data_IF_421499879997
#
_entry.id   IF_421499879997
#
_cell.length_a   1.000
_cell.length_b   1.000
_cell.length_c   1.000
_cell.angle_alpha   90.00
_cell.angle_beta   90.00
_cell.angle_gamma   90.00
#
_symmetry.space_group_name_H-M   'P 1'
#
loop_
_entity.id
_entity.type
_entity.pdbx_description
1 polymer ?
#
# COMPACT_ATOMS: atom_id res chain seq x y z
N UNK A 1 8.51 -33.28 2.00
CA UNK A 1 8.85 -32.05 1.21
C UNK A 1 10.19 -31.78 1.93
N UNK A 2 11.57 -32.02 1.59
CA UNK A 2 12.42 -31.20 1.98
C UNK A 2 13.13 -30.17 2.01
N UNK A 3 12.51 -28.97 2.99
CA UNK A 3 13.07 -27.81 3.50
C UNK A 3 15.19 -27.74 2.88
N UNK A 4 15.77 -27.61 1.67
CA UNK A 4 17.04 -27.67 1.61
C UNK A 4 17.28 -26.01 1.99
N UNK A 5 17.97 -25.21 3.50
CA UNK A 5 18.42 -24.24 3.66
C UNK A 5 19.64 -24.68 2.20
N UNK A 6 19.93 -23.35 1.79
CA UNK A 6 21.38 -23.51 1.13
C UNK A 6 22.32 -23.24 1.99
N UNK A 7 23.45 -24.10 1.90
CA UNK A 7 24.42 -24.43 2.25
C UNK A 7 25.41 -23.35 2.63
N UNK A 8 25.39 -22.16 2.04
CA UNK A 8 26.77 -21.46 2.16
C UNK A 8 26.65 -19.68 2.47
N UNK A 9 26.16 -19.60 4.07
CA UNK A 9 26.70 -18.38 4.70
C UNK A 9 27.01 -18.29 5.89
N UNK A 10 27.98 -17.29 6.36
CA UNK A 10 28.56 -17.64 7.49
C UNK A 10 28.21 -16.75 8.96
N UNK A 11 27.51 -17.09 10.21
CA UNK A 11 27.58 -15.80 10.54
C UNK A 11 25.61 -15.02 10.69
N UNK A 12 25.04 -15.43 9.96
CA UNK A 12 24.04 -14.61 10.17
C UNK A 12 22.78 -15.53 9.69
N UNK A 13 23.43 -17.23 9.47
CA UNK A 13 22.93 -18.40 9.36
C UNK A 13 21.37 -19.02 10.44
N UNK A 14 21.71 -18.03 11.39
CA UNK A 14 20.40 -18.74 11.99
C UNK A 14 18.96 -18.27 11.85
N UNK A 15 19.32 -16.61 12.03
CA UNK A 15 18.44 -15.62 12.02
C UNK A 15 18.00 -16.06 10.69
N UNK A 16 18.80 -15.88 9.21
CA UNK A 16 18.31 -16.00 8.27
C UNK A 16 17.20 -17.73 7.90
N UNK A 17 18.07 -18.83 8.32
CA UNK A 17 17.62 -19.83 8.57
C UNK A 17 15.83 -19.61 8.95
N UNK A 18 15.91 -19.34 10.12
CA UNK A 18 14.55 -18.41 11.09
C UNK A 18 13.57 -18.09 9.50
N UNK A 19 13.61 -17.06 9.15
CA UNK A 19 13.17 -16.11 8.01
C UNK A 19 12.89 -17.20 7.40
N UNK A 20 14.23 -18.53 6.39
CA UNK A 20 13.51 -19.16 5.67
C UNK A 20 12.45 -20.18 5.96
N UNK A 21 12.18 -20.64 7.13
CA UNK A 21 11.55 -21.38 7.77
C UNK A 21 10.07 -20.55 7.72
N UNK A 22 9.66 -19.36 8.35
CA UNK A 22 8.61 -18.49 8.10
C UNK A 22 8.55 -18.77 7.10
N UNK A 23 9.25 -18.10 5.80
CA UNK A 23 8.35 -18.01 3.94
C UNK A 23 7.72 -19.13 4.20
N UNK A 24 8.55 -20.78 4.21
CA UNK A 24 8.29 -22.19 3.71
C UNK A 24 6.87 -22.51 4.22
N UNK A 25 6.90 -22.32 5.94
CA UNK A 25 5.21 -22.59 6.35
C UNK A 25 4.19 -21.60 5.55
N UNK A 26 4.59 -20.67 5.52
CA UNK A 26 3.69 -19.40 4.36
C UNK A 26 3.41 -19.77 3.60
N UNK A 27 4.15 -20.39 2.80
CA UNK A 27 3.78 -20.97 1.62
C UNK A 27 3.15 -22.25 1.26
N UNK A 28 3.68 -23.33 2.43
CA UNK A 28 2.85 -24.31 2.20
C UNK A 28 1.09 -24.18 2.94
N UNK A 29 1.25 -23.17 3.67
CA UNK A 29 -0.42 -23.25 4.25
C UNK A 29 -1.04 -22.03 2.85
N UNK A 30 -0.36 -21.32 1.81
CA UNK A 30 -1.31 -21.25 1.01
C UNK A 30 -1.61 -22.21 -0.23
N UNK A 31 -0.64 -23.01 -0.08
CA UNK A 31 -0.75 -24.00 -1.28
C UNK A 31 -1.81 -25.34 -1.08
N UNK A 32 -1.89 -25.53 0.29
CA UNK A 32 -2.16 -26.40 1.09
C UNK A 32 -4.12 -26.67 1.05
N UNK A 33 -5.11 -25.73 0.54
CA UNK A 33 -5.96 -25.24 0.86
C UNK A 33 -7.00 -26.84 0.48
N UNK A 34 -7.45 -27.44 1.18
CA UNK A 34 -8.24 -26.99 1.92
C UNK A 34 -8.05 -27.38 3.56
N UNK A 35 -7.67 -26.68 4.35
CA UNK A 35 -7.68 -26.66 5.96
C UNK A 35 -8.80 -26.11 6.05
N UNK A 36 -10.03 -26.43 5.54
CA UNK A 36 -11.38 -26.34 6.62
C UNK A 36 -10.76 -26.84 8.21
N UNK A 37 -11.67 -25.84 8.62
CA UNK A 37 -11.05 -25.46 10.29
C UNK A 37 -11.30 -26.93 11.23
N UNK A 38 -11.49 -28.16 10.75
CA UNK A 38 -11.91 -29.27 11.43
C UNK A 38 -11.24 -29.68 12.45
N UNK A 39 -9.82 -29.81 12.05
CA UNK A 39 -8.89 -30.33 12.93
C UNK A 39 -7.66 -29.59 13.78
N UNK A 40 -7.30 -28.41 13.01
CA UNK A 40 -6.16 -27.03 13.70
C UNK A 40 -7.18 -26.88 14.88
N UNK A 41 -8.37 -26.59 14.52
CA UNK A 41 -9.13 -26.30 15.49
C UNK A 41 -8.95 -26.18 17.14
N UNK A 42 -8.64 -27.60 17.38
CA UNK A 42 -8.29 -28.48 18.64
C UNK A 42 -7.78 -27.45 19.29
N UNK A 43 -6.34 -26.85 18.16
CA UNK A 43 -5.85 -25.91 19.15
C UNK A 43 -5.73 -24.77 19.55
N UNK A 44 -6.68 -23.99 18.37
CA UNK A 44 -7.04 -22.79 18.78
C UNK A 44 -8.57 -22.50 19.79
N UNK A 45 -8.76 -23.47 20.56
CA UNK A 45 -9.94 -24.11 21.20
C UNK A 45 -9.18 -23.76 22.72
N UNK A 46 -7.82 -23.89 22.92
CA UNK A 46 -7.61 -23.84 24.16
C UNK A 46 -5.91 -22.79 24.00
N UNK A 47 -7.15 -21.57 24.00
CA UNK A 47 -6.34 -20.24 23.66
C UNK A 47 -5.08 -19.83 25.15
N UNK A 48 -5.51 -20.83 26.19
CA UNK A 48 -4.23 -20.70 26.89
C UNK A 48 -2.85 -21.36 27.45
N UNK A 49 -3.38 -22.94 26.48
CA UNK A 49 -2.32 -23.61 25.90
C UNK A 49 -1.25 -23.21 24.99
N UNK A 50 -2.05 -22.43 23.94
CA UNK A 50 -1.69 -21.91 23.20
C UNK A 50 -0.60 -20.90 23.18
N UNK A 51 -1.05 -20.04 24.16
CA UNK A 51 -0.09 -19.04 24.43
C UNK A 51 1.12 -19.26 24.78
N UNK A 52 1.12 -20.19 26.00
CA UNK A 52 1.85 -21.24 27.04
C UNK A 52 2.89 -21.68 25.84
N UNK A 53 2.40 -22.97 24.85
CA UNK A 53 3.14 -23.16 24.07
C UNK A 53 4.14 -22.41 23.15
N UNK A 54 3.26 -21.21 22.07
CA UNK A 54 3.75 -20.14 21.64
C UNK A 54 5.16 -19.55 22.42
N UNK A 55 4.94 -19.18 23.38
CA UNK A 55 5.93 -18.22 24.50
C UNK A 55 6.98 -19.68 24.76
N UNK A 56 7.18 -20.59 25.20
CA UNK A 56 8.16 -21.75 25.46
C UNK A 56 8.82 -22.07 23.76
N UNK A 57 7.79 -21.79 22.80
CA UNK A 57 8.62 -21.92 21.42
C UNK A 57 9.68 -20.42 21.06
N UNK A 58 8.84 -19.37 21.43
CA UNK A 58 9.47 -18.38 21.36
C UNK A 58 10.91 -18.43 21.97
N UNK A 59 10.85 -18.48 23.22
CA UNK A 59 12.36 -18.93 23.92
C UNK A 59 13.07 -19.52 23.29
N UNK A 60 12.64 -21.00 22.95
CA UNK A 60 13.22 -21.71 22.14
C UNK A 60 14.23 -20.99 21.10
N UNK A 61 13.69 -20.88 20.69
CA UNK A 61 13.46 -19.79 18.98
C UNK A 61 14.78 -19.02 19.49
N UNK A 62 14.55 -17.85 19.84
CA UNK A 62 15.41 -16.78 20.64
C UNK A 62 17.21 -17.13 21.21
N UNK A 63 17.14 -18.52 22.13
CA UNK A 63 18.10 -19.59 22.29
C UNK A 63 18.93 -20.10 21.29
N UNK A 64 17.95 -20.27 20.22
CA UNK A 64 18.74 -21.27 18.95
C UNK A 64 19.43 -19.43 18.18
N UNK A 65 18.83 -18.71 17.95
CA UNK A 65 19.50 -17.70 16.83
C UNK A 65 20.25 -16.83 17.76
N UNK A 66 20.47 -17.17 19.17
CA UNK A 66 21.91 -16.34 19.62
C UNK A 66 23.03 -17.43 20.05
N UNK A 67 22.63 -18.72 19.52
CA UNK A 67 23.54 -19.88 19.53
C UNK A 67 23.95 -20.97 20.84
N UNK A 68 22.82 -20.46 21.83
CA UNK A 68 22.73 -20.98 22.93
C UNK A 68 22.38 -22.04 23.43
N UNK A 69 21.47 -23.02 22.27
CA UNK A 69 20.84 -23.42 22.00
C UNK A 69 20.72 -24.96 20.67
N UNK A 70 20.12 -25.95 20.07
CA UNK A 70 19.74 -26.27 19.14
C UNK A 70 18.42 -25.83 18.17
N UNK A 71 18.54 -26.14 17.39
CA UNK A 71 16.92 -25.87 16.74
C UNK A 71 15.81 -26.57 17.38
N UNK A 72 14.92 -25.97 18.01
CA UNK A 72 13.79 -26.96 18.60
C UNK A 72 13.21 -27.83 17.48
N UNK A 73 13.43 -29.09 18.24
CA UNK A 73 12.54 -30.22 17.53
C UNK A 73 10.93 -30.19 17.04
N UNK A 74 10.71 -30.64 16.41
CA UNK A 74 9.61 -30.81 16.00
C UNK A 74 9.12 -29.36 14.60
N UNK A 75 10.09 -28.74 14.51
CA UNK A 75 9.84 -27.66 13.06
C UNK A 75 9.30 -28.28 11.94
N UNK A 76 9.52 -29.95 11.84
CA UNK A 76 9.29 -30.26 10.75
C UNK A 76 7.42 -30.70 10.39
N UNK A 77 7.39 -30.84 12.08
CA UNK A 77 6.12 -31.15 12.49
C UNK A 77 4.37 -30.59 11.74
N UNK A 78 3.68 -31.37 10.45
CA UNK A 78 2.81 -30.84 10.10
C UNK A 78 1.74 -30.29 11.11
N UNK A 79 1.36 -30.75 11.99
CA UNK A 79 0.46 -30.62 13.27
C UNK A 79 0.99 -29.45 13.39
N UNK A 80 1.64 -29.07 13.75
CA UNK A 80 2.06 -27.41 14.73
C UNK A 80 2.21 -26.13 13.38
N UNK A 81 2.29 -26.16 11.95
CA UNK A 81 3.06 -25.52 11.45
C UNK A 81 2.42 -23.66 11.57
N UNK A 82 1.02 -23.84 12.35
CA UNK A 82 0.26 -22.48 12.87
C UNK A 82 1.05 -21.77 13.69
N UNK A 83 1.82 -23.01 14.70
CA UNK A 83 2.27 -22.35 15.95
C UNK A 83 3.34 -21.94 15.65
N UNK A 84 4.61 -22.86 14.82
CA UNK A 84 5.66 -22.03 14.35
C UNK A 84 5.67 -21.16 13.57
N UNK A 85 4.69 -20.66 12.75
CA UNK A 85 4.59 -19.43 12.09
C UNK A 85 4.69 -18.47 12.93
N UNK A 86 3.51 -18.74 14.02
CA UNK A 86 3.36 -17.32 14.95
C UNK A 86 4.73 -17.12 15.94
N UNK A 87 5.20 -18.20 16.30
CA UNK A 87 6.54 -18.01 17.40
C UNK A 87 7.66 -17.66 16.34
N UNK A 88 7.75 -17.96 14.82
CA UNK A 88 8.96 -17.53 14.46
C UNK A 88 8.82 -15.93 13.68
N UNK A 89 7.40 -15.20 13.71
CA UNK A 89 6.99 -14.31 13.08
C UNK A 89 6.94 -13.26 14.51
N UNK A 90 6.89 -13.43 15.91
CA UNK A 90 7.09 -12.81 16.69
C UNK A 90 8.58 -12.54 17.19
N UNK A 91 9.68 -13.63 16.78
CA UNK A 91 10.68 -13.62 17.15
C UNK A 91 11.77 -13.06 16.26
N UNK A 92 11.61 -12.88 15.18
CA UNK A 92 12.49 -12.51 14.01
C UNK A 92 12.48 -10.84 14.34
N UNK A 93 11.72 -9.96 14.21
CA UNK A 93 11.33 -8.82 14.84
C UNK A 93 12.77 -8.25 15.60
N UNK A 94 12.32 -8.89 16.82
CA UNK A 94 13.45 -8.63 18.15
C UNK A 94 14.81 -8.80 17.82
N UNK A 95 14.97 -10.04 17.41
CA UNK A 95 16.55 -10.49 16.93
C UNK A 95 17.08 -9.38 16.14
N UNK A 96 16.51 -8.71 14.53
CA UNK A 96 16.98 -7.80 13.43
C UNK A 96 16.93 -6.48 14.88
N UNK A 97 16.37 -6.19 15.49
CA UNK A 97 16.60 -5.12 16.27
C UNK A 97 17.65 -4.95 16.90
N UNK A 98 18.02 -6.22 17.93
CA UNK A 98 19.22 -5.97 18.58
C UNK A 98 20.65 -5.82 17.65
N UNK A 99 20.88 -6.63 16.59
CA UNK A 99 22.12 -6.21 15.53
C UNK A 99 22.62 -5.09 15.22
N UNK A 100 21.17 -4.00 14.60
CA UNK A 100 22.18 -2.63 13.33
C UNK A 100 20.87 -1.63 14.15
N UNK A 101 20.02 -1.33 15.31
CA UNK A 101 19.06 -0.26 15.53
C UNK A 101 18.04 0.24 14.23
N UNK A 102 18.10 -0.64 12.98
CA UNK A 102 17.70 -0.13 11.60
C UNK A 102 16.99 -1.06 11.45
N UNK A 103 15.72 -1.35 10.45
CA UNK A 103 14.85 -2.00 9.99
C UNK A 103 15.17 -2.80 9.06
N UNK A 104 15.67 -4.09 8.99
CA UNK A 104 16.26 -5.10 7.98
C UNK A 104 15.24 -4.97 6.57
N UNK A 105 16.63 -4.72 5.99
CA UNK A 105 15.81 -4.54 4.52
C UNK A 105 14.69 -5.93 4.12
N UNK A 106 13.98 -5.41 3.08
CA UNK A 106 13.61 -6.42 2.14
C UNK A 106 14.28 -7.84 2.12
N UNK A 107 14.00 -9.22 2.35
CA UNK A 107 14.66 -10.11 1.43
C UNK A 107 13.67 -11.11 0.72
N UNK A 108 14.56 -11.72 -0.17
CA UNK A 108 14.42 -12.52 -1.03
C UNK A 108 14.24 -13.95 -0.89
N UNK A 109 13.32 -14.74 -0.95
CA UNK A 109 13.73 -16.26 -0.53
C UNK A 109 12.97 -16.87 -1.76
N UNK A 110 13.94 -17.96 -2.29
CA UNK A 110 12.68 -19.41 -3.75
C UNK A 110 12.89 -20.09 -3.03
N UNK A 111 11.27 -20.54 -3.03
CA UNK A 111 10.56 -21.44 -2.37
C UNK A 111 9.99 -22.04 -3.75
N UNK A 112 9.80 -23.60 -3.70
CA UNK A 112 9.07 -24.67 -4.88
C UNK A 112 9.59 -23.78 -6.15
N UNK A 113 10.65 -23.07 -6.31
CA UNK A 113 10.60 -22.76 -7.73
C UNK A 113 10.38 -21.61 -7.77
N UNK A 114 9.47 -20.76 -7.09
CA UNK A 114 9.20 -19.22 -6.89
C UNK A 114 9.79 -18.47 -6.10
N UNK A 115 9.59 -17.33 -6.79
CA UNK A 115 10.30 -15.95 -5.87
C UNK A 115 9.44 -15.40 -4.72
N UNK A 116 9.51 -15.34 -3.65
CA UNK A 116 8.93 -14.75 -2.65
C UNK A 116 9.79 -13.56 -1.53
N UNK A 117 8.61 -12.40 -0.99
CA UNK A 117 9.61 -11.04 -0.47
C UNK A 117 9.16 -11.40 0.90
N UNK A 118 9.65 -11.13 1.76
CA UNK A 118 9.73 -11.24 3.24
C UNK A 118 10.18 -9.58 3.50
N UNK A 119 9.00 -8.94 3.85
CA UNK A 119 9.30 -7.69 4.48
C UNK A 119 8.73 -7.41 5.90
N UNK A 120 9.76 -6.66 6.68
CA UNK A 120 9.07 -6.51 8.02
C UNK A 120 7.83 -5.16 7.91
N UNK A 121 6.94 -5.53 8.72
CA UNK A 121 5.60 -4.47 9.24
C UNK A 121 6.22 -3.41 9.49
N UNK A 122 5.65 -2.28 9.73
CA UNK A 122 5.87 -0.99 10.52
C UNK A 122 5.50 -1.48 11.67
N UNK A 123 4.40 -1.46 11.92
CA UNK A 123 3.63 -2.23 13.19
C UNK A 123 2.95 -3.43 12.83
N UNK A 124 3.42 -4.54 14.00
CA UNK A 124 2.35 -5.17 13.95
C UNK A 124 1.28 -5.49 13.56
N UNK A 125 0.49 -6.30 12.59
CA UNK A 125 -1.01 -5.68 12.70
C UNK A 125 -2.14 -6.21 14.14
N UNK A 126 -2.49 -5.04 14.37
CA UNK A 126 -3.65 -5.16 15.72
C UNK A 126 -4.49 -5.75 15.25
N UNK A 127 -5.37 -6.15 16.38
CA UNK A 127 -6.68 -6.69 16.52
C UNK A 127 -7.66 -5.82 15.26
N UNK A 128 -7.71 -6.75 14.13
CA UNK A 128 -8.83 -6.40 13.22
C UNK A 128 -10.09 -6.75 12.71
N UNK A 129 -10.82 -6.93 12.45
CA UNK A 129 -11.93 -7.02 12.65
C UNK A 129 -12.35 -9.05 11.98
N UNK A 130 -11.48 -8.80 10.94
CA UNK A 130 -11.33 -10.55 10.40
C UNK A 130 -10.54 -10.67 11.14
N UNK A 131 -9.42 -10.72 11.93
CA UNK A 131 -8.58 -11.32 13.26
C UNK A 131 -9.36 -12.49 14.33
N UNK A 132 -10.73 -12.32 14.40
CA UNK A 132 -11.55 -12.63 14.52
C UNK A 132 -11.88 -13.92 14.58
N UNK A 133 -12.24 -14.14 13.16
CA UNK A 133 -12.35 -15.04 12.27
C UNK A 133 -11.06 -15.93 12.21
N UNK A 134 -11.46 -17.34 12.39
CA UNK A 134 -10.48 -18.39 12.57
C UNK A 134 -10.18 -18.90 10.99
N UNK A 135 -9.10 -18.92 10.59
CA UNK A 135 -8.80 -19.21 8.72
C UNK A 135 -7.77 -17.92 8.29
N UNK A 136 -7.59 -16.75 8.83
CA UNK A 136 -7.27 -16.02 8.11
C UNK A 136 -5.46 -16.12 9.00
N UNK A 137 -4.95 -16.62 7.65
CA UNK A 137 -3.52 -16.89 8.09
C UNK A 137 -2.44 -15.86 8.65
N UNK A 138 -3.06 -14.61 7.93
CA UNK A 138 -2.04 -13.23 8.62
C UNK A 138 -2.59 -12.71 10.05
N UNK A 139 -3.34 -13.86 10.79
CA UNK A 139 -3.63 -13.57 12.46
C UNK A 139 -2.02 -14.07 12.84
N UNK A 140 -1.36 -14.94 12.18
CA UNK A 140 -0.18 -15.56 12.58
C UNK A 140 0.91 -15.24 12.30
N UNK A 141 1.24 -14.28 11.20
CA UNK A 141 1.95 -13.15 10.59
C UNK A 141 1.86 -12.18 10.37
N UNK A 142 1.69 -11.49 12.05
CA UNK A 142 1.39 -9.97 12.66
C UNK A 142 2.29 -9.14 11.95
N UNK A 143 3.59 -9.46 12.12
CA UNK A 143 4.91 -8.77 12.24
C UNK A 143 5.86 -8.59 10.87
N UNK A 144 5.49 -9.05 9.80
CA UNK A 144 5.77 -9.67 8.07
C UNK A 144 5.01 -9.86 7.30
N UNK A 145 5.13 -8.64 6.22
CA UNK A 145 4.61 -9.56 4.78
C UNK A 145 5.05 -10.57 4.05
N UNK A 146 4.36 -11.07 3.80
CA UNK A 146 4.80 -12.50 2.99
C UNK A 146 4.07 -12.61 1.89
N UNK A 147 4.71 -12.24 0.40
CA UNK A 147 3.58 -12.91 -0.76
C UNK A 147 5.02 -12.56 -1.95
N UNK A 148 4.16 -13.57 -3.22
CA UNK A 148 5.24 -14.05 -4.19
C UNK A 148 6.10 -12.54 -5.43
N UNK A 149 7.14 -12.76 -5.75
CA UNK A 149 7.30 -11.65 -6.58
C UNK A 149 6.70 -11.18 -7.59
N UNK A 150 5.45 -12.56 -8.35
CA UNK A 150 4.16 -12.37 -9.38
C UNK A 150 3.61 -12.91 -8.56
N UNK A 151 2.17 -12.40 -8.57
CA UNK A 151 1.35 -12.48 -8.16
C UNK A 151 -0.20 -12.75 -9.28
N UNK A 152 -0.61 -13.66 -9.59
CA UNK A 152 -1.85 -13.23 -10.79
C UNK A 152 -1.47 -12.70 -12.03
N UNK A 153 0.08 -13.14 -12.60
CA UNK A 153 1.10 -12.16 -13.32
C UNK A 153 1.30 -10.94 -13.40
N UNK A 154 0.78 -10.59 -11.96
CA UNK A 154 1.63 -9.15 -12.05
C UNK A 154 2.47 -9.07 -10.64
N UNK A 155 3.55 -8.42 -11.40
CA UNK A 155 4.62 -8.31 -10.93
C UNK A 155 4.97 -7.87 -9.69
N UNK A 156 5.87 -8.00 -8.96
CA UNK A 156 5.34 -7.20 -7.37
C UNK A 156 6.85 -6.79 -6.92
N UNK A 157 7.31 -5.66 -6.50
CA UNK A 157 8.95 -5.10 -6.36
C UNK A 157 8.72 -4.48 -5.29
N UNK A 158 9.66 -4.57 -4.91
CA UNK A 158 9.63 -3.69 -3.46
C UNK A 158 11.36 -2.41 -3.85
N UNK A 159 11.07 -1.69 -3.61
CA UNK A 159 12.29 -0.70 -3.34
C UNK A 159 12.35 -0.04 -2.16
N UNK A 160 13.62 -0.07 -1.66
CA UNK A 160 13.97 0.40 -0.42
C UNK A 160 14.17 2.23 -0.27
N UNK A 161 13.41 2.66 0.64
CA UNK A 161 13.86 3.90 0.63
C UNK A 161 14.87 4.44 1.03
N UNK A 162 16.51 5.11 -0.16
CA UNK A 162 17.36 5.15 0.12
C UNK A 162 17.76 6.95 0.72
N UNK A 163 16.77 7.87 0.64
CA UNK A 163 17.24 8.76 0.92
C UNK A 163 17.27 8.98 2.37
N UNK A 164 18.43 9.11 3.36
CA UNK A 164 18.83 9.37 4.62
C UNK A 164 17.86 9.88 5.50
N UNK A 165 18.08 11.29 4.74
CA UNK A 165 17.11 12.90 4.83
C UNK A 165 15.59 12.10 5.63
N UNK A 166 15.09 11.78 3.94
CA UNK A 166 13.76 11.31 4.27
C UNK A 166 13.63 10.63 5.06
N UNK A 167 13.87 9.41 4.65
CA UNK A 167 13.99 8.66 6.49
C UNK A 167 13.84 9.02 7.65
N UNK A 168 14.57 9.61 7.84
CA UNK A 168 15.25 10.31 9.53
C UNK A 168 13.47 11.09 9.78
N UNK A 169 13.42 11.59 8.27
CA UNK A 169 12.26 12.68 8.64
C UNK A 169 10.74 11.50 8.88
N UNK A 170 10.82 10.33 8.10
CA UNK A 170 9.53 9.79 8.29
C UNK A 170 9.42 8.70 9.58
N UNK A 171 10.64 8.80 10.17
CA UNK A 171 10.57 7.85 11.53
C UNK A 171 10.41 8.65 12.28
N UNK A 172 11.15 10.05 12.50
CA UNK A 172 10.42 11.18 13.51
C UNK A 172 8.99 11.40 13.36
N UNK A 173 8.39 11.12 12.12
CA UNK A 173 6.97 11.52 11.86
C UNK A 173 5.96 10.40 12.93
N UNK A 174 6.90 9.04 12.62
CA UNK A 174 6.18 7.48 12.97
C UNK A 174 6.44 7.57 14.73
N UNK A 175 7.47 8.36 15.42
CA UNK A 175 8.01 8.54 16.82
C UNK A 175 7.24 9.64 17.42
N UNK A 176 6.96 10.34 16.77
CA UNK A 176 6.61 11.93 17.34
C UNK A 176 4.70 11.60 18.10
N UNK A 177 4.63 12.31 19.20
CA UNK A 177 4.03 11.69 20.38
C UNK A 177 2.33 11.19 20.23
N UNK A 178 2.29 12.21 18.94
CA UNK A 178 0.60 12.16 18.43
C UNK A 178 0.54 11.15 17.75
N UNK A 179 1.81 10.60 16.76
CA UNK A 179 1.91 9.62 15.71
C UNK A 179 1.08 9.61 14.62
N UNK A 180 0.72 10.93 14.03
CA UNK A 180 -0.28 10.83 12.99
C UNK A 180 0.67 11.38 12.03
N UNK A 181 0.00 10.60 10.55
CA UNK A 181 0.63 11.58 9.26
C UNK A 181 -0.50 12.80 8.86
N UNK A 182 0.10 13.70 8.43
CA UNK A 182 -1.05 15.03 8.00
C UNK A 182 -0.70 14.85 6.85
N UNK A 183 -1.95 14.41 5.95
CA UNK A 183 -2.21 14.27 4.38
C UNK A 183 -3.13 14.86 3.96
N UNK A 184 -2.68 15.41 3.04
CA UNK A 184 -3.76 16.89 1.98
C UNK A 184 -4.14 16.17 0.73
N UNK A 185 -5.56 15.48 0.66
CA UNK A 185 -6.01 15.27 -0.49
C UNK A 185 -6.59 16.26 -1.73
N UNK A 186 -5.80 16.64 -2.48
CA UNK A 186 -6.47 17.64 -3.58
C UNK A 186 -7.33 17.41 -4.47
N UNK A 187 -8.00 18.33 -4.71
CA UNK A 187 -9.03 18.31 -5.48
C UNK A 187 -9.07 19.78 -6.48
N UNK A 188 -9.54 19.83 -7.89
CA UNK A 188 -9.26 21.15 -8.71
C UNK A 188 -10.57 21.57 -9.35
N UNK A 189 -11.38 22.31 -8.11
CA UNK A 189 -12.43 22.73 -8.51
C UNK A 189 -12.57 24.21 -9.41
N UNK A 190 -11.73 23.84 -11.08
CA UNK A 190 -11.35 24.81 -11.89
C UNK A 190 -12.43 24.67 -12.75
N UNK A 191 -12.90 23.39 -13.14
CA UNK A 191 -13.74 23.21 -14.76
C UNK A 191 -12.61 22.51 -15.27
N UNK A 192 -11.74 22.57 -15.46
CA UNK A 192 -10.69 22.09 -16.39
C UNK A 192 -10.53 20.58 -16.50
N UNK A 193 -11.19 20.13 -17.44
CA UNK A 193 -10.87 18.75 -17.36
C UNK A 193 -10.08 17.95 -18.87
N UNK A 194 -9.96 17.29 -18.54
CA UNK A 194 -8.84 16.11 -19.79
C UNK A 194 -9.64 16.60 -20.90
N UNK A 195 -9.17 17.13 -21.79
CA UNK A 195 -9.66 17.35 -23.22
C UNK A 195 -9.29 15.18 -23.56
N UNK A 196 -10.39 15.04 -24.13
CA UNK A 196 -10.64 13.88 -24.39
C UNK A 196 -11.25 13.79 -26.11
N UNK A 197 -10.89 14.79 -26.92
CA UNK A 197 -10.96 14.40 -28.17
C UNK A 197 -12.17 14.19 -28.84
N UNK A 198 -12.44 14.27 -30.17
CA UNK A 198 -13.40 13.26 -31.01
C UNK A 198 -12.93 11.82 -30.70
N UNK A 199 -14.37 10.99 -30.50
CA UNK A 199 -14.69 9.26 -30.04
C UNK A 199 -14.75 8.80 -30.95
N UNK A 200 -14.38 8.86 -31.94
CA UNK A 200 -14.99 7.73 -32.83
C UNK A 200 -14.77 6.65 -32.56
N UNK A 201 -15.91 5.47 -32.29
CA UNK A 201 -15.98 4.34 -31.65
C UNK A 201 -15.30 4.25 -29.70
N UNK A 202 -15.55 5.26 -28.97
CA UNK A 202 -16.08 5.41 -27.59
C UNK A 202 -14.66 5.34 -26.62
N UNK A 203 -13.60 5.24 -27.52
CA UNK A 203 -11.89 5.46 -27.19
C UNK A 203 -11.71 6.51 -26.32
N UNK A 204 -10.89 6.66 -25.59
CA UNK A 204 -10.84 7.64 -24.81
C UNK A 204 -9.40 7.83 -24.37
N UNK A 205 -8.39 8.91 -24.82
CA UNK A 205 -7.02 8.86 -24.53
C UNK A 205 -7.22 10.78 -23.99
N UNK A 206 -6.56 10.89 -23.37
CA UNK A 206 -6.28 12.72 -23.38
C UNK A 206 -5.01 12.62 -23.45
N UNK A 207 -4.58 13.76 -24.44
CA UNK A 207 -3.05 14.44 -24.34
C UNK A 207 -3.08 15.59 -23.74
N UNK A 208 -4.02 16.66 -23.45
CA UNK A 208 -4.19 17.87 -23.10
C UNK A 208 -5.34 18.35 -21.81
N UNK A 209 -5.21 19.27 -21.26
CA UNK A 209 -6.05 19.73 -20.74
C UNK A 209 -6.78 21.11 -21.28
N UNK A 210 -8.11 21.11 -21.17
CA UNK A 210 -9.04 21.75 -21.49
C UNK A 210 -8.22 23.26 -21.31
N UNK A 211 -7.78 23.66 -20.22
CA UNK A 211 -7.38 25.29 -19.45
C UNK A 211 -6.00 24.87 -18.71
N UNK A 212 -4.80 24.50 -19.48
CA UNK A 212 -3.66 24.20 -18.84
C UNK A 212 -3.15 25.35 -17.87
N UNK A 213 -3.15 26.72 -17.92
CA UNK A 213 -2.58 27.53 -17.56
C UNK A 213 -3.90 27.87 -16.45
N UNK A 214 -5.04 27.70 -16.39
CA UNK A 214 -5.99 27.47 -15.18
C UNK A 214 -5.38 26.35 -14.13
N UNK A 215 -5.25 25.64 -14.61
CA UNK A 215 -4.71 24.26 -13.79
C UNK A 215 -3.50 24.17 -13.11
N UNK A 216 -2.67 25.42 -13.93
CA UNK A 216 -1.69 24.99 -13.06
C UNK A 216 -1.92 26.50 -11.81
N UNK A 217 -2.35 27.50 -11.79
CA UNK A 217 -2.94 28.55 -10.99
C UNK A 217 -3.47 27.87 -9.79
N UNK A 218 -4.70 27.19 -10.07
CA UNK A 218 -5.07 26.19 -9.16
C UNK A 218 -4.06 25.06 -8.68
N UNK A 219 -2.95 24.18 -9.06
CA UNK A 219 -2.17 23.41 -8.16
C UNK A 219 -1.41 24.44 -7.50
N UNK A 220 -0.84 25.86 -8.30
CA UNK A 220 0.11 26.46 -7.34
C UNK A 220 -0.71 26.84 -5.95
N UNK A 221 -1.84 27.38 -5.94
CA UNK A 221 -2.97 27.80 -4.72
C UNK A 221 -2.99 26.65 -3.85
N UNK A 222 -2.93 25.17 -4.77
CA UNK A 222 -3.25 24.19 -3.94
C UNK A 222 -1.81 23.58 -3.04
N UNK A 223 -0.79 23.73 -3.75
CA UNK A 223 0.07 23.73 -2.91
C UNK A 223 0.74 24.68 -1.71
N UNK A 224 0.52 25.79 -1.93
CA UNK A 224 0.22 27.16 -0.61
C UNK A 224 -0.43 26.71 0.08
N UNK A 225 -1.18 26.15 -0.18
CA UNK A 225 -2.72 25.60 0.92
C UNK A 225 -2.32 24.48 1.82
N UNK A 226 -1.18 23.24 1.26
CA UNK A 226 -1.03 22.13 1.74
C UNK A 226 -0.11 22.64 2.75
N UNK A 227 1.09 23.30 2.40
CA UNK A 227 2.07 24.28 2.93
C UNK A 227 1.67 24.79 4.56
N UNK A 228 0.31 25.71 4.20
CA UNK A 228 0.15 26.40 5.49
C UNK A 228 -0.69 25.66 6.11
N UNK A 229 -1.19 24.45 6.19
CA UNK A 229 -1.60 23.14 7.13
C UNK A 229 -1.14 22.61 6.74
N UNK A 230 0.75 22.70 6.75
CA UNK A 230 1.84 21.86 7.53
C UNK A 230 1.65 20.33 7.01
N UNK A 231 0.95 19.94 5.79
CA UNK A 231 0.97 18.65 5.25
C UNK A 231 2.42 17.99 5.73
N UNK A 232 2.29 16.94 5.54
CA UNK A 232 3.42 15.61 4.87
C UNK A 232 3.63 14.91 3.69
N UNK A 233 2.59 14.66 3.62
CA UNK A 233 1.80 13.92 2.34
C UNK A 233 0.93 14.47 1.46
N UNK A 234 1.21 15.03 0.00
CA UNK A 234 0.29 15.49 -0.46
C UNK A 234 -0.55 14.95 -2.06
N UNK A 235 -1.57 14.75 -2.03
CA UNK A 235 -1.94 13.91 -2.88
C UNK A 235 -3.27 14.31 -3.89
N UNK A 236 -2.52 14.09 -5.43
CA UNK A 236 -3.12 15.21 -6.78
C UNK A 236 -3.90 14.04 -6.94
N UNK A 237 -5.43 13.91 -7.76
CA UNK A 237 -6.10 12.85 -8.58
C UNK A 237 -5.91 12.55 -9.64
N UNK A 238 -5.95 11.61 -10.20
CA UNK A 238 -6.23 10.78 -11.47
C UNK A 238 -6.21 11.93 -12.79
N UNK A 239 -5.16 12.31 -13.98
CA UNK A 239 -5.94 12.76 -15.00
C UNK A 239 -6.10 14.55 -14.39
N UNK A 240 -5.28 14.99 -13.38
CA UNK A 240 -5.31 16.23 -13.57
C UNK A 240 -4.11 17.30 -13.61
N UNK A 241 -3.00 16.66 -14.12
CA UNK A 241 -1.64 17.50 -13.96
C UNK A 241 -0.40 16.18 -15.01
N UNK A 242 -0.26 17.00 -16.01
CA UNK A 242 0.09 17.00 -17.14
C UNK A 242 1.71 16.82 -16.81
N UNK A 243 2.47 16.13 -17.72
CA UNK A 243 4.48 15.81 -17.37
C UNK A 243 4.42 17.09 -16.87
N UNK A 244 4.59 18.49 -17.59
CA UNK A 244 4.57 19.84 -17.92
C UNK A 244 4.20 20.25 -16.28
N UNK A 245 3.01 20.21 -15.90
CA UNK A 245 2.61 20.66 -14.63
C UNK A 245 3.73 20.45 -13.62
N UNK A 246 3.31 18.80 -13.72
CA UNK A 246 4.55 18.08 -12.67
C UNK A 246 5.40 18.65 -12.84
N UNK A 247 6.75 19.28 -13.83
CA UNK A 247 7.78 19.43 -13.45
C UNK A 247 7.52 21.10 -12.79
N UNK A 248 6.38 21.73 -13.04
CA UNK A 248 6.07 23.15 -12.45
C UNK A 248 5.76 22.29 -10.73
N UNK A 249 5.42 21.27 -10.30
CA UNK A 249 5.50 21.14 -8.86
C UNK A 249 7.22 20.76 -8.33
N UNK A 250 7.80 19.79 -9.09
CA UNK A 250 9.36 19.84 -8.83
C UNK A 250 10.13 20.92 -8.24
N UNK A 251 10.02 22.17 -9.89
CA UNK A 251 10.32 23.44 -9.52
C UNK A 251 9.93 24.33 -8.18
N UNK A 252 8.34 23.89 -8.21
CA UNK A 252 8.12 24.97 -7.03
C UNK A 252 8.79 24.01 -5.64
N UNK A 253 8.83 22.72 -5.35
CA UNK A 253 9.61 22.04 -4.31
C UNK A 253 10.90 22.16 -4.00
N UNK A 254 11.75 22.39 -5.48
CA UNK A 254 13.20 23.33 -5.18
C UNK A 254 12.84 24.69 -4.94
N UNK A 255 12.13 25.41 -5.30
CA UNK A 255 11.96 27.11 -4.89
C UNK A 255 11.94 27.47 -3.58
N UNK A 256 10.98 26.28 -2.83
CA UNK A 256 10.27 26.43 -1.02
C UNK A 256 10.29 25.51 -0.26
N UNK A 257 11.29 25.83 -0.14
CA UNK A 257 12.20 24.18 0.83
C UNK A 257 11.55 24.57 2.20
N UNK A 258 10.83 25.60 3.14
CA UNK A 258 10.38 25.27 4.32
C UNK A 258 8.41 24.30 3.88
N UNK A 259 8.57 24.43 2.66
CA UNK A 259 7.12 23.74 2.77
C UNK A 259 6.53 22.53 3.82
N UNK A 260 7.13 21.89 4.22
CA UNK A 260 6.80 20.56 5.38
C UNK A 260 6.46 19.25 4.96
N UNK A 261 6.36 19.00 3.44
CA UNK A 261 6.51 18.25 2.76
C UNK A 261 7.64 16.82 2.86
N UNK A 262 6.96 15.56 3.11
CA UNK A 262 8.12 14.36 3.20
C UNK A 262 7.68 14.14 1.83
N UNK A 263 6.83 13.63 1.40
CA UNK A 263 6.40 13.05 0.18
C UNK A 263 4.77 14.02 -0.85
N UNK A 264 4.78 13.72 -2.19
CA UNK A 264 3.72 14.00 -2.74
C UNK A 264 3.41 13.52 -3.94
N UNK A 265 2.14 13.14 -4.51
CA UNK A 265 2.15 12.76 -5.39
C UNK A 265 1.58 13.83 -6.51
N UNK A 266 1.74 14.22 -7.34
CA UNK A 266 1.17 15.50 -8.36
C UNK A 266 0.61 14.82 -9.84
N UNK A 267 -0.77 14.25 -9.08
CA UNK A 267 -1.58 13.18 -9.75
C UNK A 267 -1.06 12.43 -10.71
N UNK A 268 -1.91 11.93 -11.43
CA UNK A 268 -1.26 10.78 -12.93
C UNK A 268 -1.75 11.76 -14.66
N UNK A 269 -1.40 11.58 -15.41
CA UNK A 269 -1.79 11.81 -16.80
C UNK A 269 -1.34 10.73 -17.50
N UNK A 270 -2.40 10.68 -18.83
CA UNK A 270 -1.08 10.01 -19.78
C UNK A 270 -0.13 10.69 -20.58
N UNK A 271 0.94 9.66 -21.05
CA UNK A 271 2.14 9.99 -21.13
C UNK A 271 2.95 9.37 -22.70
N UNK A 272 2.98 9.98 -23.49
CA UNK A 272 3.44 9.56 -24.34
C UNK A 272 5.04 9.13 -24.42
N UNK A 273 5.05 7.65 -24.17
CA UNK A 273 6.35 6.89 -24.23
C UNK A 273 7.67 6.97 -25.56
N UNK A 274 6.64 6.74 -26.55
CA UNK A 274 6.59 6.23 -28.35
C UNK A 274 5.35 7.00 -29.05
N UNK A 275 5.97 7.58 -30.30
CA UNK A 275 4.84 8.15 -30.88
C UNK A 275 3.84 7.30 -31.29
N UNK A 276 4.08 5.99 -31.48
CA UNK A 276 3.64 5.61 -32.43
C UNK A 276 2.77 4.08 -31.13
N UNK A 277 2.69 4.17 -30.43
CA UNK A 277 1.95 3.20 -29.21
C UNK A 277 1.13 4.31 -28.42
N UNK A 278 0.09 3.67 -27.72
CA UNK A 278 -0.99 3.88 -27.12
C UNK A 278 -0.28 4.57 -25.78
N UNK A 279 -0.82 5.44 -25.14
CA UNK A 279 -0.11 6.04 -23.87
C UNK A 279 -0.13 5.81 -22.91
N UNK A 280 0.54 5.34 -21.85
CA UNK A 280 0.59 5.01 -20.49
C UNK A 280 -0.03 5.97 -19.56
N UNK A 281 -1.00 5.73 -18.70
CA UNK A 281 -1.49 6.42 -17.34
C UNK A 281 -0.11 6.60 -16.15
N UNK A 282 0.54 7.47 -15.62
CA UNK A 282 1.34 7.36 -15.16
C UNK A 282 1.19 8.10 -14.34
N UNK A 283 1.66 7.89 -12.84
CA UNK A 283 2.01 8.37 -11.48
C UNK A 283 2.96 8.35 -10.88
N UNK A 284 3.31 9.26 -10.07
CA UNK A 284 4.79 9.11 -9.54
C UNK A 284 4.70 9.74 -8.09
N UNK A 285 4.92 8.84 -7.05
CA UNK A 285 5.70 9.33 -5.68
C UNK A 285 6.54 10.36 -5.70
N UNK A 286 6.58 11.42 -5.13
CA UNK A 286 8.00 12.20 -5.52
C UNK A 286 8.44 12.33 -3.57
N UNK A 287 9.91 12.88 -3.59
CA UNK A 287 10.31 13.42 -2.44
C UNK A 287 10.00 14.45 -2.11
N UNK A 288 10.15 15.16 -0.58
CA UNK A 288 9.83 16.40 -0.67
C UNK A 288 11.21 17.65 -1.58
N UNK A 289 11.74 16.82 -1.80
CA UNK A 289 12.85 17.60 -2.87
C UNK A 289 12.37 17.25 -3.97
N UNK A 290 11.61 16.45 -4.85
CA UNK A 290 11.02 16.82 -5.84
C UNK A 290 11.57 15.72 -6.61
N UNK A 291 12.52 14.56 -5.54
CA UNK A 291 12.92 13.48 -6.49
C UNK A 291 12.00 11.95 -6.52
N UNK A 292 11.73 11.35 -7.69
CA UNK A 292 11.31 10.22 -7.78
C UNK A 292 11.44 9.30 -6.58
N UNK A 293 10.18 8.97 -6.15
CA UNK A 293 10.79 7.38 -5.09
C UNK A 293 10.19 6.61 -5.71
N UNK A 294 8.78 6.58 -6.39
CA UNK A 294 7.92 5.50 -6.85
C UNK A 294 7.21 6.21 -8.04
N UNK A 295 7.15 5.07 -9.05
CA UNK A 295 6.37 5.43 -10.07
C UNK A 295 5.35 4.51 -10.70
N UNK A 296 3.97 4.68 -11.25
CA UNK A 296 2.90 3.56 -10.95
C UNK A 296 2.52 3.75 -12.55
N UNK A 297 2.55 2.80 -13.38
CA UNK A 297 1.81 2.96 -14.78
C UNK A 297 0.71 2.52 -14.40
N UNK A 298 -0.29 2.66 -14.59
CA UNK A 298 -2.18 2.06 -14.39
C UNK A 298 -1.94 0.66 -15.21
N UNK A 299 -2.13 -0.26 -14.47
CA UNK A 299 -2.62 -1.81 -14.95
C UNK A 299 -3.66 -1.93 -15.67
N UNK A 300 -4.83 -1.56 -14.91
CA UNK A 300 -6.09 -2.00 -15.40
C UNK A 300 -6.68 -0.89 -16.08
N UNK A 301 -7.01 -0.47 -17.43
CA UNK A 301 -7.54 0.52 -18.28
C UNK A 301 -9.39 0.84 -17.82
N UNK A 302 -9.56 2.02 -17.73
CA UNK A 302 -11.24 1.81 -17.71
C UNK A 302 -11.92 1.33 -18.57
N UNK A 303 -13.07 1.04 -18.22
CA UNK A 303 -13.73 0.14 -19.49
C UNK A 303 -15.18 0.39 -18.85
N UNK A 304 -16.21 1.32 -19.39
CA UNK A 304 -17.77 1.40 -19.62
C UNK A 304 -18.52 0.71 -21.09
N UNK A 305 -19.93 0.75 -20.89
CA UNK A 305 -20.47 0.70 -22.38
C UNK A 305 -20.48 1.37 -23.13
N UNK A 306 -20.16 3.31 -22.63
CA UNK A 306 -19.81 4.28 -23.76
C UNK A 306 -18.23 4.68 -23.59
N UNK A 307 -16.99 4.35 -23.19
CA UNK A 307 -16.03 4.53 -22.77
C UNK A 307 -14.57 3.45 -22.60
N UNK A 308 -14.44 3.67 -23.47
CA UNK A 308 -13.02 2.53 -23.56
C UNK A 308 -11.78 3.59 -23.10
N UNK A 309 -10.55 3.24 -21.99
CA UNK A 309 -9.60 4.54 -21.42
C UNK A 309 -8.32 3.49 -22.99
N UNK A 310 -8.15 4.29 -24.06
CA UNK A 310 -7.10 3.74 -24.25
C UNK A 310 -5.85 3.80 -24.15
N UNK A 311 -5.33 2.93 -23.41
CA UNK A 311 -3.49 3.08 -22.43
C UNK A 311 -3.15 1.85 -22.97
N UNK A 312 -1.62 1.57 -23.00
CA UNK A 312 -0.69 0.54 -22.76
C UNK A 312 -1.04 0.35 -21.31
N UNK A 313 -1.30 -0.45 -20.75
CA UNK A 313 -1.27 -1.43 -19.46
C UNK A 313 0.48 -1.78 -19.04
N UNK A 314 0.31 -1.22 -17.87
CA UNK A 314 1.71 -1.27 -17.05
C UNK A 314 1.37 -3.28 -16.48
N UNK A 315 2.12 -3.94 -16.08
CA UNK A 315 2.54 -5.35 -15.55
C UNK A 315 3.26 -5.50 -14.07
N UNK A 316 3.03 -4.38 -13.12
CA UNK A 316 4.22 -4.09 -11.80
C UNK A 316 3.34 -3.28 -11.36
N UNK A 317 3.43 -3.88 -10.12
CA UNK A 317 3.00 -3.15 -9.01
C UNK A 317 3.94 -2.76 -7.93
N UNK A 318 4.82 -1.70 -7.89
CA UNK A 318 6.06 -1.26 -7.00
C UNK A 318 5.75 -0.59 -5.72
N UNK A 319 6.47 -0.96 -4.85
CA UNK A 319 6.04 -0.87 -3.49
C UNK A 319 7.00 -0.29 -2.83
N UNK A 320 7.31 1.08 -2.13
CA UNK A 320 7.90 1.52 -1.67
C UNK A 320 8.18 1.43 0.33
N UNK A 321 9.39 0.54 0.57
CA UNK A 321 9.37 0.32 2.12
C UNK A 321 9.92 1.37 2.84
N UNK A 322 9.31 1.67 3.68
CA UNK A 322 9.38 3.33 4.25
C UNK A 322 9.45 2.97 5.92
N UNK A 323 10.04 3.90 6.53
CA UNK A 323 9.43 4.32 8.10
C UNK A 323 8.03 3.97 8.70
N UNK A 324 7.53 4.53 7.48
CA UNK A 324 6.09 4.94 7.85
C UNK A 324 5.11 3.19 7.46
N UNK A 325 5.92 2.35 7.07
CA UNK A 325 5.22 1.57 6.29
C UNK A 325 5.41 0.95 4.79
N UNK A 326 4.73 -0.57 4.49
CA UNK A 326 5.04 -0.50 3.38
C UNK A 326 3.69 0.02 2.44
N UNK A 327 4.13 1.42 1.85
CA UNK A 327 3.03 2.12 0.78
C UNK A 327 2.80 1.65 -1.00
N UNK A 328 2.15 1.48 -1.30
CA UNK A 328 1.33 1.43 -2.80
C UNK A 328 0.84 2.49 -2.98
N UNK A 329 1.48 2.88 -4.48
CA UNK A 329 0.58 3.76 -5.77
C UNK A 329 -0.11 3.10 -6.40
N UNK A 330 -1.07 3.62 -6.98
CA UNK A 330 -1.81 2.75 -7.74
C UNK A 330 -3.03 3.47 -8.88
N UNK A 331 -3.48 3.63 -9.39
CA UNK A 331 -4.51 4.45 -10.14
C UNK A 331 -5.71 4.39 -10.62
N UNK A 332 -6.83 4.37 -9.36
CA UNK A 332 -8.07 4.63 -10.03
C UNK A 332 -8.65 2.84 -9.63
N UNK A 333 -9.08 2.54 -10.80
CA UNK A 333 -9.35 0.97 -11.40
C UNK A 333 -8.34 -0.04 -10.49
N UNK A 334 -7.26 0.70 -10.82
CA UNK A 334 -6.33 -0.68 -10.24
C UNK A 334 -6.42 -0.44 -8.64
N UNK A 335 -7.23 0.19 -7.98
CA UNK A 335 -7.40 -0.10 -6.52
C UNK A 335 -8.83 -1.29 -6.93
N UNK A 336 -9.31 -1.21 -7.55
CA UNK A 336 -10.59 -1.68 -7.43
C UNK A 336 -10.52 -3.38 -7.83
N UNK A 337 -11.93 -4.24 -7.30
CA UNK A 337 -11.89 -5.86 -7.21
C UNK A 337 -12.57 -5.56 -9.01
N UNK A 338 -12.06 -5.92 -10.03
CA UNK A 338 -12.16 -6.38 -11.20
C UNK A 338 -11.93 -7.91 -11.05
N UNK A 339 -12.56 -8.78 -12.07
CA UNK A 339 -12.95 -10.19 -11.97
C UNK A 339 -11.62 -10.80 -11.84
N UNK A 340 -11.38 -12.02 -11.15
CA UNK A 340 -10.60 -12.57 -10.71
C UNK A 340 -9.17 -12.64 -11.10
N UNK A 341 -9.19 -12.62 -12.90
CA UNK A 341 -8.23 -12.72 -13.41
C UNK A 341 -7.11 -10.95 -13.59
N UNK A 342 -7.86 -10.20 -13.00
CA UNK A 342 -7.42 -8.69 -13.26
C UNK A 342 -7.62 -7.96 -12.13
N UNK A 343 -7.46 -8.82 -10.90
CA UNK A 343 -7.08 -7.98 -9.32
C UNK A 343 -5.71 -7.89 -8.85
N UNK A 344 -5.49 -6.68 -9.12
CA UNK A 344 -4.50 -6.02 -8.04
C UNK A 344 -4.52 -7.00 -6.80
N UNK A 345 -2.80 -7.83 -5.96
CA UNK A 345 -3.25 -8.59 -5.18
C UNK A 345 -3.33 -7.60 -3.80
N UNK A 346 -3.84 -6.57 -3.51
CA UNK A 346 -4.13 -5.73 -2.28
C UNK A 346 -4.06 -6.81 -1.31
N UNK A 347 -5.16 -7.52 -1.67
CA UNK A 347 -5.19 -9.09 -0.32
C UNK A 347 -3.79 -9.71 0.03
N UNK A 348 -2.97 -10.27 -0.42
CA UNK A 348 -1.83 -10.68 -0.66
C UNK A 348 -0.96 -9.43 -0.35
N UNK A 349 -0.99 -8.70 -0.83
CA UNK A 349 0.41 -7.40 -0.53
C UNK A 349 0.10 -7.11 1.07
N UNK A 350 -1.24 -6.84 1.22
CA UNK A 350 -1.60 -6.20 2.51
C UNK A 350 -0.72 -4.44 2.77
N UNK A 351 -0.85 -3.86 1.99
CA UNK A 351 0.25 -2.14 2.31
C UNK A 351 -0.14 -1.74 2.93
N UNK A 352 0.32 -1.04 3.91
CA UNK A 352 0.23 0.10 5.03
C UNK A 352 -0.41 0.84 4.33
N UNK A 353 -0.37 1.30 3.47
CA UNK A 353 -0.96 2.67 2.44
C UNK A 353 -0.84 2.53 1.59
N UNK A 354 -1.90 2.76 0.74
CA UNK A 354 -2.70 2.32 -0.64
C UNK A 354 -2.89 3.95 -1.16
N UNK A 355 -2.28 4.74 -1.90
CA UNK A 355 -2.36 5.86 -2.63
C UNK A 355 -2.65 5.78 -3.64
N UNK A 356 -3.93 6.41 -3.36
CA UNK A 356 -4.72 5.94 -5.22
C UNK A 356 -5.37 7.67 -5.52
N UNK A 357 -4.77 8.31 -6.95
CA UNK A 357 -5.15 9.38 -7.26
C UNK A 357 -6.34 8.18 -8.48
N UNK A 358 -7.51 9.17 -8.17
CA UNK A 358 -8.60 8.50 -9.07
C UNK A 358 -8.98 9.77 -9.59
N UNK A 359 -10.11 9.42 -11.02
CA UNK A 359 -10.88 10.54 -11.34
C UNK A 359 -12.12 9.40 -11.56
N UNK A 360 -13.46 10.02 -11.03
CA UNK A 360 -15.02 8.90 -10.85
C UNK A 360 -15.77 9.73 -10.80
N UNK A 361 -17.29 9.66 -11.20
CA UNK A 361 -18.36 10.03 -10.87
C UNK A 361 -18.35 9.02 -9.69
N UNK A 362 -20.02 9.83 -8.82
CA UNK A 362 -20.32 9.20 -7.56
C UNK A 362 -20.20 7.84 -7.56
N UNK A 363 -20.78 6.72 -8.25
CA UNK A 363 -20.94 5.58 -8.36
C UNK A 363 -19.23 4.98 -8.19
N UNK A 364 -18.17 5.36 -8.84
CA UNK A 364 -16.36 5.14 -9.28
C UNK A 364 -16.31 5.25 -7.95
N UNK A 365 -16.60 6.49 -6.86
CA UNK A 365 -15.65 6.60 -5.75
C UNK A 365 -16.52 5.73 -4.49
N UNK A 366 -17.81 5.00 -4.75
CA UNK A 366 -18.49 4.24 -3.72
C UNK A 366 -18.02 2.83 -3.80
N UNK A 367 -17.30 2.58 -5.19
CA UNK A 367 -16.49 1.77 -5.20
C UNK A 367 -15.31 1.45 -4.57
N UNK A 368 -14.32 2.54 -4.76
CA UNK A 368 -13.30 2.67 -4.45
C UNK A 368 -13.62 3.03 -2.30
N UNK A 369 -14.68 3.36 -2.22
CA UNK A 369 -14.82 3.18 -1.01
C UNK A 369 -15.14 1.73 -0.18
N UNK A 370 -15.71 1.09 -1.09
CA UNK A 370 -16.22 -0.32 -0.42
C UNK A 370 -14.69 -0.98 -0.20
N UNK A 371 -14.17 -1.00 -1.52
CA UNK A 371 -12.91 -2.08 -1.18
C UNK A 371 -11.61 -1.42 -0.06
N UNK A 372 -12.03 0.23 -0.30
CA UNK A 372 -10.68 0.85 1.12
C UNK A 372 -11.58 0.34 2.18
N UNK A 373 -12.67 -0.13 2.59
CA UNK A 373 -13.39 -0.42 3.50
C UNK A 373 -12.80 -1.86 3.99
N UNK A 374 -13.01 -2.82 2.88
CA UNK A 374 -12.27 -3.83 2.95
C UNK A 374 -11.02 -3.98 3.42
N UNK A 375 -10.74 -3.74 2.92
CA UNK A 375 -8.67 -3.49 3.22
C UNK A 375 -8.59 -3.10 4.75
N UNK A 376 -8.75 -1.81 4.77
CA UNK A 376 -9.25 -1.15 6.10
C UNK A 376 -9.12 -2.58 7.40
N UNK A 377 -10.10 -3.37 7.22
CA UNK A 377 -11.01 -4.25 7.70
C UNK A 377 -9.76 -5.85 7.93
N UNK A 378 -9.88 -5.98 6.55
CA UNK A 378 -8.91 -7.24 6.16
C UNK A 378 -7.53 -7.20 6.47
N UNK A 379 -6.82 -6.10 6.35
CA UNK A 379 -5.35 -6.36 6.16
C UNK A 379 -4.80 -5.03 6.96
N UNK A 380 -5.65 -4.21 7.76
CA UNK A 380 -5.25 -2.85 8.59
C UNK A 380 -4.38 -1.22 7.43
N UNK A 381 -5.54 -1.95 6.06
CA UNK A 381 -4.61 -0.55 5.12
C UNK A 381 -5.25 0.68 5.07
N UNK A 382 -4.40 1.48 5.10
CA UNK A 382 -4.86 3.34 5.27
C UNK A 382 -5.29 3.58 3.28
N UNK A 383 -6.15 3.69 2.93
CA UNK A 383 -6.77 4.25 1.63
C UNK A 383 -6.67 5.63 1.60
N UNK A 384 -5.98 6.47 0.73
CA UNK A 384 -6.16 7.58 0.23
C UNK A 384 -6.32 8.37 -0.88
N UNK A 385 -7.71 8.56 -1.09
CA UNK A 385 -8.41 8.70 -2.30
C UNK A 385 -8.97 9.60 -3.22
N UNK A 386 -8.13 10.66 -3.09
CA UNK A 386 -8.50 12.24 -3.84
C UNK A 386 -8.51 11.96 -5.49
N UNK A 387 -9.80 11.86 -5.33
CA UNK A 387 -11.06 12.49 -6.47
C UNK A 387 -11.22 13.93 -7.58
N UNK A 388 -10.88 13.53 -8.68
CA UNK A 388 -11.64 14.47 -9.87
C UNK A 388 -12.99 14.00 -9.97
N UNK A 389 -13.86 14.98 -10.53
CA UNK A 389 -14.74 14.52 -11.55
C UNK A 389 -14.63 14.80 -13.05
N UNK A 390 -14.57 13.98 -13.83
CA UNK A 390 -14.95 13.92 -15.04
C UNK A 390 -14.83 15.27 -16.06
N UNK A 391 -15.59 16.41 -15.57
CA UNK A 391 -16.32 17.52 -15.77
C UNK A 391 -15.14 18.60 -15.26
N UNK A 392 -14.19 18.31 -14.63
CA UNK A 392 -13.68 19.66 -13.58
C UNK A 392 -14.48 19.95 -12.55
N UNK A 393 -15.48 19.84 -12.05
CA UNK A 393 -16.35 20.85 -12.10
C UNK A 393 -16.73 19.81 -10.43
N UNK A 394 -17.35 20.47 -9.71
CA UNK A 394 -18.32 20.07 -7.96
C UNK A 394 -18.97 20.53 -8.24
N UNK A 395 -20.85 19.60 -7.84
CA UNK A 395 -22.15 20.31 -8.12
C UNK A 395 -21.89 21.15 -6.45
N UNK A 396 -22.24 22.49 -6.93
CA UNK A 396 -22.62 23.55 -5.64
C UNK A 396 -23.74 22.98 -5.11
N UNK A 397 -23.59 22.96 -3.76
CA UNK A 397 -24.81 23.06 -2.96
C UNK A 397 -25.57 21.21 -2.59
N UNK A 398 -25.13 20.21 -3.26
CA UNK A 398 -25.37 19.12 -2.84
C UNK A 398 -25.20 18.78 -1.70
N UNK A 399 -26.05 18.15 -0.90
CA UNK A 399 -26.04 17.71 0.54
C UNK A 399 -25.00 16.51 0.27
N UNK A 400 -23.63 16.98 1.35
CA UNK A 400 -22.36 15.84 1.45
C UNK A 400 -22.52 14.47 1.94
N UNK A 401 -23.87 14.80 2.95
CA UNK A 401 -23.87 13.98 4.12
C UNK A 401 -24.21 12.75 4.77
N UNK A 402 -23.87 11.44 4.08
CA UNK A 402 -24.13 11.01 4.64
C UNK A 402 -23.47 9.50 4.14
N UNK A 403 -22.95 8.26 4.21
CA UNK A 403 -22.33 7.16 4.46
C UNK A 403 -23.02 6.84 3.03
N UNK A 404 -23.92 6.59 2.83
CA UNK A 404 -24.93 6.53 1.78
C UNK A 404 -24.53 7.56 0.40
N UNK A 405 -24.13 8.64 0.75
CA UNK A 405 -23.76 9.48 -0.70
C UNK A 405 -22.54 10.15 -0.16
N UNK A 406 -21.39 9.73 -0.75
CA UNK A 406 -20.20 10.07 -0.86
C UNK A 406 -20.00 11.15 -1.75
N UNK A 407 -18.87 12.02 -1.66
CA UNK A 407 -19.04 12.97 -2.11
C UNK A 407 -18.17 12.84 -3.82
N UNK A 408 -17.99 13.41 -4.26
CA UNK A 408 -17.03 13.76 -5.77
C UNK A 408 -16.12 13.79 -5.41
N UNK A 409 -15.47 14.74 -3.91
CA UNK A 409 -13.79 14.89 -3.58
C UNK A 409 -12.82 14.13 -3.47
N UNK A 410 -13.26 12.74 -2.99
CA UNK A 410 -12.39 11.83 -2.40
C UNK A 410 -12.66 11.51 -1.16
N UNK A 411 -11.59 10.71 -0.34
CA UNK A 411 -11.52 10.78 0.72
C UNK A 411 -10.38 9.48 0.90
N UNK A 412 -10.33 9.66 2.77
CA UNK A 412 -9.51 8.36 3.58
C UNK A 412 -10.10 7.66 4.48
N UNK A 413 -9.69 6.38 4.31
CA UNK A 413 -9.86 5.35 5.15
C UNK A 413 -9.08 4.65 5.66
N UNK A 414 -9.30 4.17 7.05
CA UNK A 414 -8.20 4.06 8.23
C UNK A 414 -8.89 2.90 8.98
N UNK A 415 -7.90 1.92 9.38
CA UNK A 415 -9.11 1.10 11.06
C UNK A 415 -8.33 1.85 12.20
N UNK A 416 -9.42 2.06 13.39
CA UNK A 416 -9.52 2.46 14.59
C UNK A 416 -8.48 0.99 15.05
N UNK A 417 -8.22 1.14 16.74
CA UNK A 417 -7.82 0.48 17.06
C UNK A 417 -8.50 -0.91 17.86
N UNK A 418 -9.69 -1.01 17.19
CA UNK A 418 -10.82 -1.97 17.22
C UNK A 418 -10.90 -2.80 16.31
N UNK A 419 -10.06 -2.10 15.04
CA UNK A 419 -10.32 -2.46 13.96
C UNK A 419 -11.51 -1.99 12.99
N UNK A 420 -12.65 -1.44 13.53
CA UNK A 420 -13.51 -0.53 12.42
C UNK A 420 -13.11 0.44 11.89
N UNK A 421 -13.30 0.76 10.46
CA UNK A 421 -12.99 1.13 9.72
C UNK A 421 -13.19 3.03 10.07
N UNK A 422 -12.53 4.04 10.24
CA UNK A 422 -12.68 5.28 9.92
C UNK A 422 -12.95 5.70 8.48
N UNK A 423 -13.91 6.33 8.38
CA UNK A 423 -14.17 7.05 7.14
C UNK A 423 -14.13 8.59 7.25
N UNK A 424 -13.38 9.35 6.39
CA UNK A 424 -13.59 10.62 6.11
C UNK A 424 -13.45 11.20 4.95
N UNK A 425 -14.41 12.12 4.29
CA UNK A 425 -14.49 12.08 3.38
C UNK A 425 -13.93 13.91 2.74
N UNK A 426 -13.08 14.43 1.56
CA UNK A 426 -12.66 15.48 1.60
C UNK A 426 -13.82 16.43 1.43
N UNK A 427 -13.76 17.54 1.55
CA UNK A 427 -14.29 18.54 0.98
C UNK A 427 -14.06 20.14 0.28
N UNK A 428 -14.38 20.51 -0.28
CA UNK A 428 -13.75 21.70 -0.62
C UNK A 428 -13.24 22.40 0.44
N UNK A 429 -13.31 22.73 1.55
CA UNK A 429 -12.82 23.46 2.77
C UNK A 429 -12.41 22.32 3.63
N UNK A 430 -12.46 21.13 3.70
CA UNK A 430 -11.57 20.20 5.02
C UNK A 430 -10.57 19.25 3.48
N UNK A 431 -9.17 19.62 3.63
CA UNK A 431 -8.27 18.92 2.99
C UNK A 431 -7.45 18.20 3.52
N UNK A 432 -7.46 18.45 4.58
CA UNK A 432 -6.22 17.95 5.51
C UNK A 432 -7.15 16.63 6.31
N UNK A 433 -6.44 15.42 6.95
CA UNK A 433 -5.59 14.84 7.60
C UNK A 433 -5.43 14.28 8.29
N UNK A 434 -5.47 14.51 9.63
CA UNK A 434 -4.87 13.81 10.84
C UNK A 434 -4.69 12.01 10.39
N UNK A 435 -3.97 11.15 10.10
CA UNK A 435 -4.00 10.15 10.21
C UNK A 435 -3.27 9.44 11.25
N UNK A 436 -3.65 8.33 11.67
CA UNK A 436 -2.46 7.82 12.60
C UNK A 436 -2.09 6.55 11.86
N UNK A 437 -1.02 6.56 12.81
CA UNK A 437 0.29 6.06 12.03
C UNK A 437 0.26 4.31 12.77
#
# INVERSE_FOLDING_TARGET
>A
MTVHAPQDCPAQEPIRRLKCYLVSFWVDFCNDTPLFLGQDSACCNDKRGWKKRCSTLRQALEAYARGDGPLPEGIHNPGEKLLWLAALDSVIPNLSNQQSGHRSPPMRFIINGQSWNLVRRHRPLGPIHFQKQGGHLRNYVRHHHIFPEVERGIKLTIRPLHSTGLRLRLETIAQAQEGVLRCYLGSFPDGTAPDWGDKPGGNCRCQELIDPDLRERSLLAALEAAKELKANLVIFPELTLTPQLRECVQTWLYDNQDHGFAMLIPGSFHEMVEPSQDPINRAVLLSGLGETLLQHNKIIPFSTAGMHENITSGDTLTLLDSPIGLIALAICRDFLESDDNTKLPWQSVAPHWALIPSMSEIQGVRAHLRQAKILAMACGTRALVPNQSLDGNFPAGQPIYSETSPSKHGFAVWPEVNGTPVVTHVTPWERLFLIPL
#
